data_IF_200026740893
#
_entry.id   IF_200026740893
#
_cell.length_a   1.000
_cell.length_b   1.000
_cell.length_c   1.000
_cell.angle_alpha   90.00
_cell.angle_beta   90.00
_cell.angle_gamma   90.00
#
_symmetry.space_group_name_H-M   'P 1'
#
loop_
_entity.id
_entity.type
_entity.pdbx_description
1 polymer ?
#
# COMPACT_ATOMS: atom_id res chain seq x y z
N UNK A 1 -20.69 2.89 -8.85
CA UNK A 1 -20.53 2.29 -7.49
C UNK A 1 -20.80 0.70 -7.93
N UNK A 2 -19.59 -0.21 -7.42
CA UNK A 2 -19.63 -1.69 -7.92
C UNK A 2 -17.91 -1.87 -8.51
N UNK A 3 -17.07 -1.15 -7.90
CA UNK A 3 -16.02 -1.42 -7.89
C UNK A 3 -15.12 -2.82 -6.93
N UNK A 4 -14.54 -3.67 -7.38
CA UNK A 4 -13.66 -4.20 -6.20
C UNK A 4 -12.65 -3.68 -5.48
N UNK A 5 -12.75 -4.18 -4.44
CA UNK A 5 -11.68 -3.45 -3.68
C UNK A 5 -11.42 -3.84 -2.33
N UNK A 6 -9.94 -4.09 -2.92
CA UNK A 6 -8.74 -4.91 -2.38
C UNK A 6 -8.16 -4.40 -0.96
N UNK A 7 -7.94 -4.64 0.05
CA UNK A 7 -7.16 -4.36 1.20
C UNK A 7 -6.01 -5.28 1.83
N UNK A 8 -5.10 -4.99 1.27
CA UNK A 8 -3.75 -5.96 1.83
C UNK A 8 -3.09 -5.48 3.01
N UNK A 9 -3.61 -5.46 4.40
CA UNK A 9 -2.87 -5.86 5.61
C UNK A 9 -1.94 -6.76 5.69
N UNK A 10 -0.98 -6.33 6.56
CA UNK A 10 0.46 -7.25 7.03
C UNK A 10 -0.10 -8.67 6.86
N UNK A 11 0.40 -9.94 6.92
CA UNK A 11 0.58 -11.23 6.90
C UNK A 11 0.45 -11.76 8.46
N UNK A 12 1.97 -10.82 8.99
CA UNK A 12 1.81 -10.73 10.66
C UNK A 12 2.85 -9.58 11.11
N UNK A 13 2.78 -9.41 12.80
CA UNK A 13 3.16 -7.60 13.16
C UNK A 13 4.35 -6.99 12.59
N UNK A 14 4.06 -6.34 12.06
CA UNK A 14 5.41 -5.20 11.29
C UNK A 14 5.31 -4.46 11.56
N UNK A 15 5.87 -3.53 12.92
CA UNK A 15 6.15 -2.27 14.02
C UNK A 15 4.29 -2.11 14.60
N UNK A 16 3.73 -1.10 13.89
CA UNK A 16 2.19 -0.64 14.06
C UNK A 16 1.88 -0.74 12.63
N UNK A 17 2.16 -1.21 12.03
CA UNK A 17 1.22 -1.50 10.24
C UNK A 17 -0.06 -2.79 10.72
N UNK A 18 -1.44 -2.21 10.71
CA UNK A 18 -1.98 -3.44 10.37
C UNK A 18 -2.36 -4.50 9.76
N UNK A 19 -2.47 -5.65 10.82
CA UNK A 19 -2.33 -7.13 10.10
C UNK A 19 -3.97 -7.02 10.07
N UNK A 20 -4.22 -8.69 9.58
CA UNK A 20 -5.28 -9.61 9.00
C UNK A 20 -6.07 -9.19 10.43
N UNK A 21 -5.36 -9.44 11.93
CA UNK A 21 -6.26 -9.42 12.90
C UNK A 21 -6.93 -7.81 13.28
N UNK A 22 -6.10 -7.40 13.17
CA UNK A 22 -6.68 -5.87 13.79
C UNK A 22 -7.75 -5.65 12.72
N UNK A 23 -7.60 -6.06 11.27
CA UNK A 23 -8.83 -5.23 10.48
C UNK A 23 -10.04 -6.75 10.69
N UNK A 24 -10.25 -7.34 11.18
CA UNK A 24 -10.71 -8.44 11.64
C UNK A 24 -11.82 -8.20 12.96
N UNK A 25 -10.55 -7.32 14.08
CA UNK A 25 -11.43 -6.71 15.20
C UNK A 25 -11.31 -5.43 14.78
N UNK A 26 -11.37 -4.43 14.15
CA UNK A 26 -11.93 -3.44 13.10
C UNK A 26 -13.36 -3.85 12.24
N UNK A 27 -13.81 -4.43 12.35
CA UNK A 27 -15.25 -5.40 11.63
C UNK A 27 -14.97 -5.00 10.28
N UNK A 28 -14.01 -5.09 9.74
CA UNK A 28 -13.24 -4.92 8.48
C UNK A 28 -13.02 -6.37 7.91
N UNK A 29 -14.29 -7.51 7.48
CA UNK A 29 -14.31 -8.31 7.24
C UNK A 29 -15.07 -8.49 5.73
N UNK A 30 -14.51 -9.43 5.21
CA UNK A 30 -14.66 -9.54 3.32
C UNK A 30 -15.77 -9.63 3.51
N UNK A 31 -17.06 -10.13 3.96
CA UNK A 31 -18.13 -10.24 4.14
C UNK A 31 -19.19 -8.70 3.77
N UNK A 32 -18.71 -8.20 5.31
CA UNK A 32 -19.36 -6.92 6.08
C UNK A 32 -19.20 -5.99 4.80
N UNK A 33 -17.13 -5.61 4.76
CA UNK A 33 -16.88 -4.21 4.11
C UNK A 33 -17.03 -3.88 2.74
N UNK A 34 -17.53 -5.92 2.27
CA UNK A 34 -17.49 -5.64 0.88
C UNK A 34 -15.77 -5.93 0.29
N UNK A 35 -14.99 -5.82 0.32
CA UNK A 35 -13.78 -5.79 -0.05
C UNK A 35 -13.11 -7.23 0.27
N UNK A 36 -12.03 -7.82 -0.44
CA UNK A 36 -11.36 -8.63 -0.27
C UNK A 36 -10.06 -8.22 0.44
N UNK A 37 -9.42 -9.46 1.22
CA UNK A 37 -8.50 -9.37 2.11
C UNK A 37 -7.60 -10.36 1.33
N UNK A 38 -6.32 -9.65 0.66
CA UNK A 38 -5.16 -10.39 0.47
C UNK A 38 -3.77 -9.59 1.17
N UNK A 39 -2.55 -10.26 1.82
CA UNK A 39 -2.07 -9.83 2.87
C UNK A 39 -1.05 -9.36 2.24
N UNK A 40 0.39 -8.37 2.56
CA UNK A 40 1.05 -7.94 1.54
C UNK A 40 2.36 -8.81 1.78
N UNK A 41 2.11 -9.70 2.63
CA UNK A 41 3.78 -10.16 3.23
C UNK A 41 3.84 -9.69 5.06
N UNK A 42 5.16 -9.74 5.51
CA UNK A 42 5.69 -9.36 6.90
C UNK A 42 6.59 -8.36 6.44
N UNK A 43 6.37 -7.24 5.69
CA UNK A 43 7.31 -6.28 5.15
C UNK A 43 6.86 -5.11 5.72
N UNK A 44 8.01 -3.71 6.11
CA UNK A 44 7.76 -2.42 5.96
C UNK A 44 7.56 -1.91 4.46
N UNK A 45 6.24 -1.74 4.57
CA UNK A 45 5.84 -1.33 2.81
C UNK A 45 5.57 -2.76 1.81
N UNK A 46 6.24 -2.59 0.72
CA UNK A 46 6.04 -4.28 -0.11
C UNK A 46 7.55 -4.91 -0.52
N UNK A 47 7.75 -6.00 -0.24
CA UNK A 47 8.84 -6.53 -0.79
C UNK A 47 8.84 -7.49 -1.65
N UNK A 48 9.46 -7.40 -2.93
CA UNK A 48 9.16 -8.59 -3.99
C UNK A 48 9.03 -9.85 -3.90
N UNK A 49 10.21 -10.14 -2.29
CA UNK A 49 10.63 -11.13 -2.18
C UNK A 49 9.91 -12.09 -1.47
N UNK A 50 9.09 -11.16 -0.35
CA UNK A 50 8.33 -12.22 0.43
C UNK A 50 6.62 -11.87 0.11
N UNK A 51 6.32 -10.84 -1.18
CA UNK A 51 5.07 -10.91 -1.61
C UNK A 51 4.43 -11.90 -2.17
N UNK A 52 3.49 -12.22 -1.39
CA UNK A 52 3.23 -13.73 -1.65
C UNK A 52 2.45 -13.55 -3.49
N UNK A 53 2.13 -14.84 -4.09
CA UNK A 53 1.73 -15.18 -5.13
C UNK A 53 0.36 -14.24 -5.51
N UNK A 54 -0.36 -14.40 -4.69
CA UNK A 54 -2.08 -13.68 -4.84
C UNK A 54 -2.04 -12.43 -4.43
N UNK A 55 -0.75 -12.16 -3.47
CA UNK A 55 -1.16 -10.27 -3.53
C UNK A 55 -0.48 -9.69 -4.62
N UNK A 56 0.56 -10.68 -5.83
CA UNK A 56 1.41 -10.32 -6.59
C UNK A 56 0.66 -9.96 -7.81
N UNK A 57 -0.18 -10.54 -7.83
CA UNK A 57 -1.01 -10.84 -9.33
C UNK A 57 -2.44 -10.14 -9.16
N UNK A 58 -2.52 -9.42 -8.27
CA UNK A 58 -3.35 -8.27 -7.62
C UNK A 58 -2.77 -6.72 -8.31
N UNK A 59 -1.30 -6.90 -7.47
CA UNK A 59 -1.00 -5.44 -7.54
C UNK A 59 -0.29 -5.08 -8.42
N UNK A 60 0.46 -6.10 -9.41
CA UNK A 60 0.37 -6.35 -10.78
C UNK A 60 -0.58 -5.76 -12.25
N UNK A 61 -1.64 -6.18 -11.66
CA UNK A 61 -2.68 -6.21 -13.01
C UNK A 61 -3.11 -5.01 -13.09
N UNK A 62 -2.94 -4.25 -14.55
CA UNK A 62 -3.63 -3.17 -14.90
C UNK A 62 -4.69 -2.92 -14.66
N UNK A 63 -5.62 -3.71 -14.37
CA UNK A 63 -7.01 -3.75 -14.36
C UNK A 63 -7.12 -2.77 -12.94
N UNK A 64 -6.94 -2.71 -11.99
CA UNK A 64 -6.37 -1.84 -10.61
C UNK A 64 -5.61 -0.86 -10.67
N UNK A 65 -6.49 0.49 -9.60
CA UNK A 65 -5.92 1.73 -9.30
C UNK A 65 -4.85 1.20 -7.61
N UNK A 66 -3.84 1.66 -7.24
CA UNK A 66 -2.82 1.08 -6.18
C UNK A 66 -2.92 2.33 -5.56
N UNK A 67 -3.71 2.20 -4.11
CA UNK A 67 -3.55 3.23 -3.52
C UNK A 67 -2.47 2.94 -1.90
N UNK A 68 -1.28 3.59 -2.14
CA UNK A 68 0.11 3.31 -1.15
C UNK A 68 -0.17 4.15 -0.37
N UNK A 69 -0.67 3.89 0.86
CA UNK A 69 -0.60 4.26 2.36
C UNK A 69 0.39 4.44 3.28
N UNK A 70 1.01 5.33 3.38
CA UNK A 70 2.33 5.56 4.74
C UNK A 70 3.31 6.02 3.54
N UNK A 71 4.27 6.47 4.26
CA UNK A 71 5.67 6.46 4.18
C UNK A 71 6.91 5.14 3.60
N UNK A 72 6.80 4.19 4.33
CA UNK A 72 7.47 2.88 4.20
C UNK A 72 7.01 2.05 2.53
N UNK A 73 5.70 2.71 2.25
CA UNK A 73 5.40 2.11 0.69
C UNK A 73 5.74 3.02 -0.12
N UNK A 74 5.68 4.52 0.22
CA UNK A 74 6.41 5.10 -1.08
C UNK A 74 8.22 4.53 -1.38
N UNK A 75 8.93 4.72 0.21
CA UNK A 75 9.83 4.40 -0.06
C UNK A 75 10.60 2.74 -0.66
N UNK A 76 9.55 1.62 -0.43
CA UNK A 76 9.65 0.80 -0.88
C UNK A 76 9.23 0.58 -2.49
N UNK A 77 7.78 0.95 -2.98
CA UNK A 77 7.54 0.80 -4.26
C UNK A 77 8.15 1.68 -5.59
N UNK A 78 8.77 2.86 -4.60
CA UNK A 78 9.27 3.74 -5.34
C UNK A 78 10.25 3.44 -6.52
N UNK A 79 11.34 2.22 -5.58
CA UNK A 79 12.61 1.36 -5.94
C UNK A 79 11.74 0.37 -7.59
N UNK A 80 10.65 0.18 -7.79
CA UNK A 80 10.70 -1.05 -8.68
C UNK A 80 9.45 -0.23 -9.32
N UNK A 81 8.47 0.77 -8.90
CA UNK A 81 6.84 0.93 -9.84
C UNK A 81 7.59 1.06 -11.01
N UNK A 82 8.23 1.40 -11.63
CA UNK A 82 8.36 1.49 -12.96
C UNK A 82 9.08 -0.08 -13.56
N UNK A 83 9.42 -0.59 -13.24
CA UNK A 83 9.80 -2.54 -12.83
C UNK A 83 7.88 -3.00 -13.47
N UNK A 84 7.04 -2.72 -12.37
CA UNK A 84 5.81 -2.85 -12.58
C UNK A 84 5.02 -2.67 -13.19
N UNK A 85 5.31 -1.46 -14.05
CA UNK A 85 3.87 -0.84 -15.06
C UNK A 85 2.88 -0.52 -13.97
N UNK A 86 3.36 0.52 -12.65
CA UNK A 86 2.10 1.09 -12.21
C UNK A 86 1.88 2.29 -12.10
N UNK A 87 2.84 2.93 -13.39
CA UNK A 87 3.16 5.04 -13.42
C UNK A 87 1.27 4.92 -14.23
N UNK A 88 0.59 6.00 -13.98
CA UNK A 88 -0.54 6.13 -13.93
C UNK A 88 -1.57 5.34 -13.60
N UNK A 89 -1.61 4.57 -12.65
CA UNK A 89 -2.16 3.96 -11.73
C UNK A 89 -2.09 3.99 -10.41
N UNK A 90 -0.74 4.46 -10.14
CA UNK A 90 -0.62 4.45 -8.33
C UNK A 90 -0.51 5.85 -7.93
N UNK A 91 -1.29 5.92 -6.43
CA UNK A 91 -1.57 7.26 -5.71
C UNK A 91 -1.06 6.74 -4.47
N UNK A 92 -0.12 7.75 -4.18
CA UNK A 92 0.90 7.55 -2.66
C UNK A 92 0.02 8.94 -1.90
N UNK A 93 -0.56 8.04 -0.62
CA UNK A 93 -1.18 8.85 0.53
C UNK A 93 -0.37 8.70 1.45
N UNK A 94 0.12 9.50 2.17
CA UNK A 94 0.94 9.79 3.41
C UNK A 94 1.44 10.94 3.96
N UNK A 95 1.98 11.26 5.07
CA UNK A 95 2.38 12.22 5.71
C UNK A 95 3.87 12.18 5.74
N UNK A 96 4.62 13.38 5.25
CA UNK A 96 6.04 13.84 5.38
C UNK A 96 6.52 14.16 6.31
N UNK A 97 6.89 12.48 7.37
CA UNK A 97 7.58 12.90 8.53
C UNK A 97 9.09 13.21 8.71
N UNK A 98 9.79 12.72 7.68
CA UNK A 98 11.47 13.37 7.51
C UNK A 98 11.68 14.20 6.49
N UNK A 99 13.27 14.78 6.86
CA UNK A 99 13.52 15.94 6.07
C UNK A 99 13.65 14.96 4.31
N UNK A 100 14.45 13.87 4.61
CA UNK A 100 14.33 13.28 3.37
C UNK A 100 13.79 12.98 2.25
N UNK A 101 12.21 12.19 2.39
CA UNK A 101 11.25 12.40 1.59
C UNK A 101 10.53 13.50 1.33
N UNK A 102 10.61 14.60 2.27
CA UNK A 102 10.26 15.98 2.07
C UNK A 102 10.56 16.89 0.98
N UNK A 103 12.32 16.52 1.05
CA UNK A 103 13.20 17.22 0.18
C UNK A 103 12.81 16.39 -1.55
N UNK A 104 12.94 14.79 -1.47
CA UNK A 104 12.80 14.03 -2.55
C UNK A 104 11.50 14.50 -3.28
N UNK A 105 10.61 14.98 -2.78
CA UNK A 105 9.18 14.93 -3.13
C UNK A 105 8.77 16.16 -3.34
N UNK A 106 9.44 17.19 -2.92
CA UNK A 106 9.36 18.78 -3.27
C UNK A 106 7.91 19.38 -2.24
N UNK A 107 8.09 18.74 -0.87
CA UNK A 107 7.20 19.25 -0.13
C UNK A 107 8.05 19.74 1.29
N UNK A 108 7.24 20.37 2.30
CA UNK A 108 7.84 20.54 3.50
C UNK A 108 7.57 19.40 4.61
N UNK A 109 8.58 19.26 5.36
CA UNK A 109 8.22 18.13 6.56
C UNK A 109 6.98 18.42 6.95
N UNK A 110 5.95 17.50 7.38
CA UNK A 110 5.02 17.66 8.26
C UNK A 110 3.34 17.51 7.12
N UNK A 111 3.65 18.03 6.15
CA UNK A 111 2.48 17.82 5.00
C UNK A 111 2.18 16.33 4.42
N UNK A 112 0.85 17.15 4.49
CA UNK A 112 -0.21 15.22 4.02
C UNK A 112 0.03 15.66 2.22
N UNK A 113 0.38 14.24 1.80
CA UNK A 113 0.99 14.01 0.14
C UNK A 113 -0.42 13.18 -0.47
N UNK A 114 -0.84 13.47 -1.17
CA UNK A 114 -1.03 13.17 -2.21
C UNK A 114 -0.84 12.65 -3.37
N UNK A 115 -0.01 11.89 -3.65
CA UNK A 115 0.92 11.78 -5.35
C UNK A 115 0.18 10.82 -6.34
N UNK A 116 -0.15 11.16 -7.23
CA UNK A 116 0.00 10.49 -8.55
C UNK A 116 1.45 10.20 -9.34
N UNK A 117 1.17 8.71 -9.17
CA UNK A 117 2.59 8.67 -10.01
C UNK A 117 2.51 7.54 -11.32
#
# INVERSE_FOLDING_TARGET
MGKEVIVSPKSAPVINDATIEDLKEAGISSSEAGCKIIPSGAYIGVSLEEAEGEFMDVFSDNRYLVIAKGMGNYESISEFESKLDLNGRLIYLFRAKCEPIADDIGVKRGELVAKFA
#
